data_IF_597479023762
#
_entry.id   IF_597479023762
#
_cell.length_a   1.000
_cell.length_b   1.000
_cell.length_c   1.000
_cell.angle_alpha   90.00
_cell.angle_beta   90.00
_cell.angle_gamma   90.00
#
_symmetry.space_group_name_H-M   'P 1'
#
loop_
_entity.id
_entity.type
_entity.pdbx_description
1 polymer ?
#
# COMPACT_ATOMS: atom_id res chain seq x y z
N UNK A 1 -9.09 44.80 -19.00
CA UNK A 1 -9.73 45.39 -20.42
C UNK A 1 -11.26 45.67 -20.50
N UNK A 2 -11.29 46.90 -21.15
CA UNK A 2 -12.01 47.91 -21.02
C UNK A 2 -13.76 46.97 -22.26
N UNK A 3 -14.63 46.56 -21.07
CA UNK A 3 -15.66 46.27 -22.08
C UNK A 3 -16.74 47.21 -21.82
N UNK A 4 -17.08 47.37 -23.07
CA UNK A 4 -18.71 49.12 -22.85
C UNK A 4 -20.02 48.08 -22.53
N UNK A 5 -19.88 46.87 -22.58
CA UNK A 5 -21.45 46.16 -21.74
C UNK A 5 -20.93 44.96 -20.76
N UNK A 6 -19.76 45.27 -20.18
CA UNK A 6 -19.63 44.53 -18.36
C UNK A 6 -20.13 45.92 -17.90
N UNK A 7 -20.86 45.41 -16.46
CA UNK A 7 -21.58 46.51 -15.64
C UNK A 7 -20.68 47.08 -15.01
N UNK A 8 -19.22 47.27 -14.86
CA UNK A 8 -18.26 48.02 -14.79
C UNK A 8 -17.82 48.84 -15.82
N UNK A 9 -17.97 48.88 -17.05
CA UNK A 9 -17.13 48.88 -18.27
C UNK A 9 -16.24 48.55 -18.40
N UNK A 10 -15.66 47.67 -17.66
CA UNK A 10 -14.20 46.96 -17.90
C UNK A 10 -14.65 45.38 -17.14
N UNK A 11 -13.77 44.20 -17.64
CA UNK A 11 -13.78 43.15 -17.18
C UNK A 11 -12.52 43.07 -16.90
N UNK A 12 -12.08 42.29 -15.73
CA UNK A 12 -10.65 41.46 -14.86
C UNK A 12 -10.00 40.22 -15.64
N UNK A 13 -8.92 39.82 -16.07
CA UNK A 13 -8.58 38.42 -16.49
C UNK A 13 -7.28 38.00 -15.08
N UNK A 14 -8.05 37.07 -14.50
CA UNK A 14 -6.60 36.79 -13.68
C UNK A 14 -5.43 36.68 -14.00
N UNK A 15 -4.64 36.64 -13.89
CA UNK A 15 -3.35 36.09 -14.55
C UNK A 15 -2.43 34.99 -13.59
N UNK A 16 -3.48 34.85 -12.74
CA UNK A 16 -2.62 33.96 -11.41
C UNK A 16 -3.51 33.13 -10.49
N UNK A 17 -3.24 32.05 -10.67
CA UNK A 17 -4.22 31.50 -10.01
C UNK A 17 -4.52 31.57 -8.89
N UNK A 18 -3.71 32.64 -7.97
CA UNK A 18 -4.11 32.88 -6.41
C UNK A 18 -5.28 33.94 -6.32
N UNK A 19 -5.76 34.44 -7.35
CA UNK A 19 -6.71 35.18 -7.04
C UNK A 19 -8.16 34.78 -8.30
N UNK A 20 -9.31 34.86 -7.87
CA UNK A 20 -10.28 34.39 -8.39
C UNK A 20 -11.49 35.26 -8.25
N UNK A 21 -12.29 35.28 -9.25
CA UNK A 21 -13.66 36.16 -9.19
C UNK A 21 -13.90 36.89 -10.20
N UNK A 22 -14.87 38.03 -10.48
CA UNK A 22 -15.12 38.49 -12.28
C UNK A 22 -14.19 39.71 -12.01
N UNK A 23 -13.63 39.89 -10.92
CA UNK A 23 -13.06 41.27 -10.62
C UNK A 23 -11.44 40.88 -10.00
N UNK A 24 -10.90 39.72 -9.76
CA UNK A 24 -10.03 39.02 -9.13
C UNK A 24 -9.86 39.41 -7.73
N UNK A 25 -10.93 39.97 -6.80
CA UNK A 25 -11.28 39.84 -5.69
C UNK A 25 -10.95 39.29 -4.70
N UNK A 26 -11.16 37.69 -4.72
CA UNK A 26 -11.37 36.64 -4.08
C UNK A 26 -9.67 36.09 -4.31
N UNK A 27 -9.05 36.15 -3.18
CA UNK A 27 -7.80 35.82 -3.12
C UNK A 27 -8.17 34.37 -2.68
N UNK A 28 -7.98 33.17 -3.95
CA UNK A 28 -7.86 31.59 -3.63
C UNK A 28 -6.86 31.61 -2.70
N UNK A 29 -7.16 30.70 -1.56
CA UNK A 29 -6.15 30.47 -0.34
C UNK A 29 -5.68 29.44 -0.71
N UNK A 30 -4.57 29.66 -0.52
CA UNK A 30 -3.32 28.81 -0.84
C UNK A 30 -3.04 27.37 -0.03
N UNK A 31 -3.15 25.92 -0.16
CA UNK A 31 -3.80 24.91 0.58
C UNK A 31 -2.48 25.30 1.64
N UNK A 32 -2.40 24.95 2.61
CA UNK A 32 -1.34 24.49 3.99
C UNK A 32 -0.38 23.65 3.51
N UNK A 33 1.15 24.26 3.61
CA UNK A 33 2.39 23.47 3.07
C UNK A 33 1.93 21.68 3.85
N UNK A 34 2.63 21.10 2.87
CA UNK A 34 3.27 19.44 3.31
C UNK A 34 3.21 19.40 4.85
N UNK A 35 2.55 18.40 5.67
CA UNK A 35 2.93 18.15 7.18
C UNK A 35 1.78 19.16 8.09
N UNK A 36 1.32 19.74 7.03
CA UNK A 36 0.18 21.26 7.74
C UNK A 36 -1.40 20.84 7.17
N UNK A 37 -2.22 21.07 8.32
CA UNK A 37 -3.53 20.90 7.97
C UNK A 37 -4.64 22.58 8.71
N UNK A 38 -5.92 22.69 7.96
CA UNK A 38 -6.47 23.74 8.43
C UNK A 38 -6.89 24.68 7.64
N UNK A 39 -7.75 25.36 7.66
CA UNK A 39 -8.21 26.77 7.03
C UNK A 39 -9.76 27.45 7.92
N UNK A 40 -9.01 29.58 8.04
CA UNK A 40 -7.87 30.00 6.87
C UNK A 40 -6.31 30.06 7.22
N UNK A 41 -6.36 29.28 9.09
CA UNK A 41 -5.02 29.67 9.57
C UNK A 41 -4.84 27.91 9.74
N UNK A 42 -3.47 27.62 8.85
CA UNK A 42 -2.14 26.29 9.14
C UNK A 42 -1.87 26.42 10.20
N UNK A 43 -2.15 24.51 10.98
CA UNK A 43 -1.55 24.18 11.79
C UNK A 43 -0.71 22.91 11.63
N UNK A 44 0.17 22.16 12.54
CA UNK A 44 0.95 20.84 11.82
C UNK A 44 0.44 19.82 12.33
N UNK A 45 0.15 18.70 11.11
CA UNK A 45 0.01 17.58 11.89
C UNK A 45 0.63 16.85 12.50
N UNK A 46 -0.24 16.37 13.35
CA UNK A 46 0.52 15.61 14.47
C UNK A 46 0.45 13.98 14.75
N UNK A 47 0.93 13.49 13.46
CA UNK A 47 1.21 12.46 12.81
C UNK A 47 2.16 11.44 13.61
N UNK A 48 1.46 10.30 14.19
CA UNK A 48 2.71 9.24 15.24
C UNK A 48 3.45 8.32 14.07
N UNK A 49 4.41 8.77 13.74
CA UNK A 49 5.77 8.27 12.47
C UNK A 49 5.88 6.99 12.76
N UNK A 50 6.45 7.00 14.49
CA UNK A 50 7.01 5.92 15.05
C UNK A 50 5.90 4.66 14.88
N UNK A 51 4.59 4.79 14.91
CA UNK A 51 3.59 3.80 14.55
C UNK A 51 3.06 3.56 12.95
N UNK A 52 4.12 4.15 12.24
CA UNK A 52 4.28 3.82 11.02
C UNK A 52 2.94 4.67 10.14
N UNK A 53 2.20 6.22 10.90
CA UNK A 53 1.67 7.34 10.27
C UNK A 53 2.25 7.59 9.33
N UNK A 54 1.75 8.36 7.72
CA UNK A 54 2.27 9.10 7.20
C UNK A 54 2.15 10.64 8.06
N UNK A 55 3.93 11.28 8.23
CA UNK A 55 3.82 12.64 8.29
C UNK A 55 2.51 13.71 7.74
N UNK A 56 2.13 13.27 6.90
CA UNK A 56 0.96 14.10 6.13
C UNK A 56 -0.35 13.78 6.62
N UNK A 57 -1.24 14.84 6.98
CA UNK A 57 -2.23 14.58 6.80
C UNK A 57 -3.28 15.18 6.12
N UNK A 58 -5.16 14.40 6.50
CA UNK A 58 -6.12 15.32 5.89
C UNK A 58 -6.29 17.36 5.72
N UNK A 59 -6.00 17.75 4.72
CA UNK A 59 -6.12 18.95 4.66
C UNK A 59 -6.79 20.22 5.53
N UNK A 60 -8.13 19.07 5.29
CA UNK A 60 -9.21 19.79 6.28
C UNK A 60 -9.82 19.09 7.93
N UNK A 61 -9.32 17.90 7.58
CA UNK A 61 -9.50 16.85 8.83
C UNK A 61 -8.69 16.93 10.38
N UNK A 62 -7.20 16.82 9.76
CA UNK A 62 -6.47 16.73 10.21
C UNK A 62 -5.93 15.15 10.64
N UNK A 63 -6.86 14.39 10.42
CA UNK A 63 -7.18 13.56 9.81
C UNK A 63 -5.44 12.39 9.93
N UNK A 64 -5.01 11.45 10.49
CA UNK A 64 -3.61 11.14 9.66
C UNK A 64 -4.04 9.62 9.10
N UNK A 65 -3.12 9.09 8.33
CA UNK A 65 -3.12 7.86 7.88
C UNK A 65 -1.68 7.33 7.68
N UNK A 66 -1.90 5.74 7.58
CA UNK A 66 -0.94 4.69 7.11
C UNK A 66 -0.01 5.35 6.00
N UNK A 67 1.21 5.34 6.65
CA UNK A 67 2.09 5.53 5.57
C UNK A 67 1.88 4.98 3.86
N UNK A 68 1.97 4.91 2.78
CA UNK A 68 2.09 4.60 1.74
C UNK A 68 2.13 2.88 2.07
N UNK A 69 1.63 1.66 1.94
CA UNK A 69 2.05 0.01 1.57
C UNK A 69 2.16 0.03 3.41
N UNK A 70 1.18 0.42 3.86
CA UNK A 70 0.39 0.31 5.45
C UNK A 70 -0.79 0.18 5.73
N UNK A 71 -1.12 -0.82 6.32
CA UNK A 71 -2.73 -0.98 6.88
C UNK A 71 -2.90 -0.66 8.67
N UNK A 72 -3.88 -0.23 9.16
CA UNK A 72 -4.08 0.11 10.65
C UNK A 72 -5.38 -1.05 10.70
N UNK A 73 -5.33 -2.12 11.82
CA UNK A 73 -6.19 -2.86 11.90
C UNK A 73 -7.61 -2.34 13.19
N UNK A 74 -8.73 -2.49 13.12
CA UNK A 74 -9.79 -2.11 13.96
C UNK A 74 -8.56 -1.93 15.83
N UNK A 75 -8.20 -3.17 16.33
CA UNK A 75 -7.98 -3.39 17.65
C UNK A 75 -6.37 -2.91 17.64
N UNK A 76 -5.85 -2.13 16.68
CA UNK A 76 -4.51 -1.60 16.53
C UNK A 76 -4.21 -0.09 16.37
N UNK A 77 -3.29 0.78 17.32
CA UNK A 77 -2.94 1.54 17.10
C UNK A 77 -1.74 2.37 16.02
N UNK A 78 -1.22 0.67 15.66
CA UNK A 78 -0.18 1.15 14.92
C UNK A 78 -0.30 0.29 13.14
N UNK A 79 0.20 0.92 11.88
CA UNK A 79 -0.24 0.78 11.07
C UNK A 79 0.95 0.17 10.50
N UNK A 80 0.75 -0.99 10.20
CA UNK A 80 1.41 -2.78 9.94
C UNK A 80 1.44 -2.74 8.41
N UNK A 81 2.95 -2.96 8.08
CA UNK A 81 3.43 -3.17 6.68
C UNK A 81 2.66 -3.87 5.81
N UNK A 82 2.02 -4.06 4.12
CA UNK A 82 1.35 -4.45 3.45
C UNK A 82 1.68 -5.60 3.24
N UNK A 83 2.87 -6.05 2.61
CA UNK A 83 3.49 -7.37 2.47
C UNK A 83 3.17 -7.60 1.30
N UNK A 84 2.78 -7.31 0.67
CA UNK A 84 2.10 -7.77 -0.79
C UNK A 84 3.38 -8.18 -1.50
N UNK A 85 2.76 -9.63 -1.89
CA UNK A 85 4.02 -10.43 -2.88
C UNK A 85 3.81 -9.82 -4.40
N UNK A 86 4.98 -9.15 -5.05
CA UNK A 86 4.86 -8.31 -6.30
C UNK A 86 4.22 -9.22 -7.63
N UNK A 87 4.62 -11.02 -7.17
CA UNK A 87 4.41 -11.68 -8.68
C UNK A 87 2.92 -11.89 -8.25
N UNK A 88 2.34 -12.12 -7.28
CA UNK A 88 1.00 -12.55 -6.87
C UNK A 88 -0.40 -11.54 -6.89
N UNK A 89 0.33 -9.78 -6.85
CA UNK A 89 -0.54 -9.08 -6.72
C UNK A 89 0.06 -8.16 -7.61
N UNK A 90 -0.92 -7.28 -8.05
CA UNK A 90 -1.40 -5.75 -8.88
C UNK A 90 -0.26 -4.37 -8.21
N UNK A 91 -0.49 -4.50 -6.81
CA UNK A 91 0.53 -3.52 -6.41
C UNK A 91 1.11 -3.89 -4.77
N UNK A 92 2.01 -3.17 -4.46
CA UNK A 92 2.37 -3.35 -2.96
C UNK A 92 1.46 -2.31 -1.90
N UNK A 93 0.21 -1.63 -2.62
CA UNK A 93 -0.61 -1.48 -1.50
C UNK A 93 -1.95 -2.65 -1.23
N UNK A 94 -2.12 -2.43 0.03
CA UNK A 94 -3.07 -3.82 0.46
C UNK A 94 -4.34 -2.34 1.05
N UNK A 95 -5.72 -2.70 1.29
CA UNK A 95 -6.82 -2.18 2.20
C UNK A 95 -6.07 -1.79 3.35
N UNK A 96 -6.32 -0.76 3.87
CA UNK A 96 -6.15 0.23 4.85
C UNK A 96 -6.98 -0.34 6.04
N UNK A 97 -7.85 -0.70 6.05
CA UNK A 97 -8.39 -1.64 7.32
C UNK A 97 -7.98 -2.86 7.48
N UNK A 98 -8.38 -3.86 6.27
CA UNK A 98 -8.35 -5.28 6.21
C UNK A 98 -6.92 -5.80 6.39
N UNK A 99 -5.99 -4.62 5.37
CA UNK A 99 -4.40 -5.17 5.19
C UNK A 99 -4.57 -6.27 3.89
N UNK A 100 -5.64 -6.21 3.07
CA UNK A 100 -5.92 -7.13 1.95
C UNK A 100 -5.16 -6.43 0.98
N UNK A 101 -3.97 -7.74 0.42
CA UNK A 101 -3.59 -7.32 -1.17
C UNK A 101 -4.72 -7.15 -2.24
N UNK A 102 -4.42 -6.76 -3.94
CA UNK A 102 -4.81 -7.00 -4.61
C UNK A 102 -4.69 -8.17 -5.72
N UNK A 103 -4.83 -9.22 -4.81
CA UNK A 103 -4.31 -10.38 -6.09
C UNK A 103 -4.62 -10.60 -7.03
N UNK A 104 -3.92 -11.36 -7.87
CA UNK A 104 -3.77 -11.57 -9.45
C UNK A 104 -5.19 -12.87 -9.18
N UNK A 105 -5.65 -13.23 -10.32
CA UNK A 105 -6.55 -14.95 -10.59
C UNK A 105 -6.02 -15.62 -9.76
N UNK A 106 -6.41 -16.54 -9.25
CA UNK A 106 -5.89 -17.70 -8.95
C UNK A 106 -5.23 -17.85 -7.76
N UNK A 107 -4.66 -16.42 -7.73
CA UNK A 107 -3.96 -16.02 -6.13
C UNK A 107 -4.82 -15.61 -4.87
N UNK A 108 -4.25 -16.59 -4.12
CA UNK A 108 -4.83 -15.98 -2.39
C UNK A 108 -4.30 -15.74 -1.31
N UNK A 109 -4.48 -15.30 -0.47
CA UNK A 109 -4.07 -14.97 0.84
C UNK A 109 -4.07 -13.27 0.70
N UNK A 110 -3.78 -13.05 2.14
CA UNK A 110 -3.36 -11.92 2.64
C UNK A 110 -2.49 -10.60 1.75
N UNK A 111 -1.38 -11.43 1.94
CA UNK A 111 0.10 -10.94 0.64
C UNK A 111 -0.12 -11.57 -0.30
N UNK A 112 -1.08 -12.09 -1.07
CA UNK A 112 -1.29 -13.08 -2.31
C UNK A 112 -0.08 -13.47 -2.65
N UNK A 113 0.58 -14.27 -1.50
CA UNK A 113 1.67 -14.86 -1.89
C UNK A 113 1.48 -16.59 -1.70
N UNK A 114 0.11 -17.04 -1.78
CA UNK A 114 0.14 -18.82 -2.25
C UNK A 114 -0.88 -18.65 -3.23
N UNK A 115 -1.43 -20.14 -3.93
CA UNK A 115 -1.89 -20.10 -4.19
C UNK A 115 -3.28 -21.50 -3.82
N UNK A 116 -4.55 -21.74 -4.54
CA UNK A 116 -5.20 -22.50 -3.38
C UNK A 116 -4.77 -24.00 -4.15
N UNK A 117 -4.23 -24.15 -5.17
CA UNK A 117 -3.48 -25.36 -5.15
C UNK A 117 -2.05 -25.95 -4.63
N UNK A 118 -1.97 -26.41 -3.62
CA UNK A 118 -0.73 -26.75 -2.93
C UNK A 118 0.34 -26.83 -3.91
N UNK A 119 0.65 -27.53 -5.13
CA UNK A 119 1.53 -27.59 -5.79
C UNK A 119 1.67 -26.53 -6.93
N UNK A 120 1.28 -25.38 -7.13
CA UNK A 120 1.31 -24.38 -7.68
C UNK A 120 1.88 -23.05 -7.50
N UNK A 121 2.62 -22.36 -7.60
CA UNK A 121 3.70 -21.68 -7.78
C UNK A 121 2.63 -20.32 -8.31
N UNK A 122 2.71 -18.69 -7.44
CA UNK A 122 2.29 -17.39 -7.71
C UNK A 122 3.47 -17.39 -9.10
N UNK A 123 3.11 -16.63 -9.45
CA UNK A 123 3.80 -16.34 -10.87
C UNK A 123 2.69 -14.94 -11.53
N UNK A 124 3.47 -13.82 -12.03
CA UNK A 124 2.40 -12.71 -12.73
C UNK A 124 1.50 -12.61 -13.62
N UNK A 125 1.09 -14.15 -14.19
CA UNK A 125 -0.09 -14.28 -14.59
C UNK A 125 -0.90 -15.45 -14.28
N UNK A 126 -0.73 -15.43 -12.50
CA UNK A 126 -2.05 -16.40 -11.57
C UNK A 126 -1.08 -17.37 -10.89
N UNK A 127 -1.44 -17.93 -10.99
CA UNK A 127 -0.96 -19.71 -10.35
C UNK A 127 -0.34 -20.66 -11.47
N UNK A 128 0.77 -21.36 -11.34
CA UNK A 128 1.81 -22.41 -11.91
C UNK A 128 1.98 -23.61 -11.53
N UNK A 129 1.28 -24.77 -12.22
CA UNK A 129 1.35 -25.82 -11.68
C UNK A 129 3.19 -26.28 -11.71
N UNK A 130 3.63 -26.75 -10.56
CA UNK A 130 5.05 -27.51 -10.63
C UNK A 130 4.81 -28.72 -10.50
N UNK A 131 5.12 -30.06 -11.33
CA UNK A 131 4.96 -30.90 -11.70
C UNK A 131 5.72 -32.15 -11.01
N UNK A 132 6.91 -31.57 -10.50
CA UNK A 132 7.93 -32.49 -9.69
C UNK A 132 8.36 -31.87 -9.15
N UNK A 133 8.04 -31.09 -8.14
CA UNK A 133 8.33 -30.99 -6.60
C UNK A 133 7.29 -30.12 -6.09
N UNK A 134 7.45 -29.20 -4.79
CA UNK A 134 6.89 -28.41 -4.29
C UNK A 134 7.21 -26.46 -4.23
N UNK A 135 6.35 -26.10 -5.06
CA UNK A 135 5.93 -24.80 -5.22
C UNK A 135 6.94 -23.78 -4.44
N UNK A 136 7.69 -22.58 -5.04
CA UNK A 136 8.22 -21.57 -3.60
C UNK A 136 6.86 -21.13 -2.71
N UNK A 137 7.16 -21.13 -2.09
CA UNK A 137 5.58 -20.49 -0.76
C UNK A 137 6.39 -20.61 0.20
N UNK A 138 5.58 -19.05 1.13
CA UNK A 138 6.02 -18.54 2.12
C UNK A 138 4.96 -19.28 3.18
N UNK A 139 5.90 -19.53 4.02
CA UNK A 139 4.85 -20.06 5.42
C UNK A 139 5.96 -19.69 6.85
N UNK A 140 5.40 -19.83 7.90
CA UNK A 140 6.00 -19.25 9.29
C UNK A 140 7.01 -18.51 9.18
N UNK A 141 7.16 -17.20 8.35
CA UNK A 141 7.83 -16.30 8.22
C UNK A 141 9.28 -16.67 7.51
N UNK A 142 9.05 -17.44 6.84
CA UNK A 142 10.12 -18.12 5.98
C UNK A 142 9.66 -18.67 4.34
N UNK A 143 10.45 -17.98 3.22
CA UNK A 143 10.45 -17.91 1.87
C UNK A 143 10.69 -19.20 1.84
N UNK A 144 10.30 -20.69 1.50
CA UNK A 144 10.95 -21.85 1.11
C UNK A 144 11.15 -22.08 -0.71
N UNK A 145 12.42 -22.27 -1.16
CA UNK A 145 12.31 -22.07 -2.49
C UNK A 145 11.87 -23.69 -2.68
N UNK A 146 11.29 -23.49 -4.29
CA UNK A 146 11.32 -24.92 -4.95
C UNK A 146 12.18 -25.92 -4.93
N UNK A 147 11.25 -26.81 -4.87
CA UNK A 147 12.17 -28.21 -4.05
C UNK A 147 12.01 -29.31 -4.80
N UNK A 148 12.81 -30.00 -4.97
CA UNK A 148 12.06 -31.27 -6.20
C UNK A 148 11.27 -32.53 -4.92
N UNK A 149 10.63 -33.61 -5.43
CA UNK A 149 9.97 -34.83 -4.67
C UNK A 149 11.07 -35.21 -3.81
N UNK A 150 10.84 -35.55 -2.64
CA UNK A 150 11.87 -36.47 -1.67
C UNK A 150 13.22 -35.63 -1.36
N UNK A 151 13.35 -33.97 -1.96
CA UNK A 151 14.11 -33.21 -1.67
C UNK A 151 13.81 -32.46 0.16
N UNK A 152 14.51 -31.22 0.42
CA UNK A 152 14.56 -30.74 1.79
C UNK A 152 14.95 -29.39 1.34
N UNK A 153 13.95 -28.29 1.40
CA UNK A 153 14.80 -26.71 1.55
C UNK A 153 15.11 -26.62 2.93
N UNK A 154 16.19 -26.03 2.96
CA UNK A 154 16.78 -25.22 4.43
C UNK A 154 16.94 -23.64 3.88
N UNK A 155 16.13 -23.08 5.24
CA UNK A 155 16.61 -21.52 5.02
C UNK A 155 16.80 -21.65 6.55
N UNK A 156 17.15 -20.06 6.96
CA UNK A 156 17.50 -19.35 7.96
C UNK A 156 16.00 -19.43 9.06
N UNK A 157 16.48 -19.57 10.42
CA UNK A 157 15.31 -19.22 10.90
C UNK A 157 14.50 -17.72 10.82
N UNK A 158 13.24 -17.61 11.19
CA UNK A 158 12.98 -16.09 10.67
C UNK A 158 13.29 -14.91 12.39
N UNK A 159 13.07 -14.04 12.12
CA UNK A 159 13.67 -12.96 12.82
C UNK A 159 12.78 -13.19 14.03
N UNK A 160 13.84 -13.28 14.85
CA UNK A 160 13.11 -13.23 16.46
C UNK A 160 13.83 -14.74 16.70
N UNK A 161 14.41 -15.63 16.35
CA UNK A 161 14.56 -17.17 16.38
C UNK A 161 16.60 -16.95 15.27
N UNK A 162 16.92 -17.95 15.73
CA UNK A 162 18.32 -18.06 15.59
C UNK A 162 18.72 -19.84 15.18
N UNK A 163 19.10 -20.28 13.81
CA UNK A 163 19.60 -21.69 13.85
C UNK A 163 18.76 -21.40 12.19
N UNK A 164 18.54 -23.07 11.49
CA UNK A 164 18.03 -23.77 10.74
C UNK A 164 17.12 -23.97 10.51
N UNK A 165 15.72 -23.40 9.71
CA UNK A 165 14.77 -24.40 9.81
C UNK A 165 14.63 -25.15 8.20
N UNK A 166 14.26 -26.72 8.18
CA UNK A 166 13.89 -27.28 7.66
C UNK A 166 12.65 -27.61 7.06
N UNK A 167 12.21 -27.62 5.80
CA UNK A 167 10.74 -28.20 4.85
C UNK A 167 11.42 -29.31 4.15
N UNK A 168 10.52 -30.31 4.40
CA UNK A 168 10.94 -31.72 3.75
C UNK A 168 9.67 -31.82 2.33
N UNK A 169 9.75 -31.95 1.18
CA UNK A 169 8.66 -31.87 -0.10
C UNK A 169 8.33 -33.26 -0.26
N UNK A 170 7.11 -33.65 0.24
CA UNK A 170 6.22 -34.96 0.33
C UNK A 170 5.72 -35.02 -1.53
N UNK A 171 6.07 -36.07 -2.08
CA UNK A 171 5.23 -36.58 -3.29
C UNK A 171 3.88 -36.39 -3.47
N UNK A 172 3.34 -37.10 -2.16
CA UNK A 172 1.74 -37.16 -2.41
C UNK A 172 1.27 -35.78 -1.84
N UNK A 173 1.97 -35.35 -0.97
CA UNK A 173 1.56 -34.15 0.62
C UNK A 173 1.73 -32.94 0.02
N UNK A 174 3.20 -32.73 -0.44
CA UNK A 174 3.37 -31.49 -0.63
C UNK A 174 4.21 -30.97 0.42
N UNK A 175 3.90 -29.88 0.63
CA UNK A 175 4.55 -29.03 1.96
C UNK A 175 4.30 -29.02 2.92
#
# INVERSE_FOLDING_TARGET
VNDLNAKRGYKCHCNSTKFTGEYCEVAEAMPCPNTWWGYPVCGPCNCDVDKGYAGECNKTTGECRCQSNHYQKEDSEWCHPCECYLEGSFSSNCNQQTGQCKCRPGVIGRRCDQCANPFAQVHISGCQIVYNGCPKSFHSGVWWGETVFGGSAVQQCPDGATGQANRYCDQDIGW
#
